data_IF_659987804748
#
_entry.id   IF_659987804748
#
_cell.length_a   1.000
_cell.length_b   1.000
_cell.length_c   1.000
_cell.angle_alpha   90.00
_cell.angle_beta   90.00
_cell.angle_gamma   90.00
#
_symmetry.space_group_name_H-M   'P 1'
#
loop_
_entity.id
_entity.type
_entity.pdbx_description
1 polymer ?
#
# COMPACT_ATOMS: atom_id res chain seq x y z
N UNK A 1 19.99 -77.91 11.11
CA UNK A 1 19.47 -76.24 12.12
C UNK A 1 20.23 -75.37 11.52
N UNK A 2 20.19 -75.30 10.17
CA UNK A 2 21.19 -74.00 9.81
C UNK A 2 20.20 -73.46 8.70
N UNK A 3 19.23 -74.02 8.25
CA UNK A 3 18.11 -73.20 7.20
C UNK A 3 17.38 -72.45 8.34
N UNK A 4 16.93 -72.07 9.38
CA UNK A 4 15.78 -71.28 9.79
C UNK A 4 16.02 -69.82 10.07
N UNK A 5 17.68 -69.82 10.18
CA UNK A 5 18.47 -68.39 10.37
C UNK A 5 18.99 -67.75 9.25
N UNK A 6 18.65 -67.62 7.97
CA UNK A 6 18.27 -67.37 6.80
C UNK A 6 16.99 -66.37 6.66
N UNK A 7 15.63 -67.25 6.70
CA UNK A 7 14.24 -66.56 6.65
C UNK A 7 14.44 -65.61 7.27
N UNK A 8 14.66 -65.28 8.85
CA UNK A 8 14.25 -64.21 9.53
C UNK A 8 15.11 -63.10 9.62
N UNK A 9 16.56 -63.49 8.69
CA UNK A 9 17.48 -62.19 8.19
C UNK A 9 16.49 -61.55 7.71
N UNK A 10 15.96 -61.83 6.35
CA UNK A 10 15.37 -61.57 5.14
C UNK A 10 14.31 -60.56 5.74
N UNK A 11 13.30 -60.82 6.43
CA UNK A 11 12.43 -60.82 6.93
C UNK A 11 12.04 -59.31 7.82
N UNK A 12 13.18 -59.45 8.34
CA UNK A 12 13.51 -58.19 9.41
C UNK A 12 13.87 -57.29 8.50
N UNK A 13 15.07 -57.09 7.81
CA UNK A 13 15.63 -56.42 6.75
C UNK A 13 14.44 -55.66 6.02
N UNK A 14 13.25 -56.84 5.22
CA UNK A 14 12.32 -56.15 4.47
C UNK A 14 11.27 -55.43 5.69
N UNK A 15 10.78 -55.42 6.54
CA UNK A 15 9.92 -55.17 7.73
C UNK A 15 10.59 -53.20 8.07
N UNK A 16 12.36 -53.48 8.19
CA UNK A 16 12.90 -52.07 8.45
C UNK A 16 13.02 -51.29 7.20
N UNK A 17 12.87 -51.58 5.58
CA UNK A 17 13.02 -50.68 4.73
C UNK A 17 11.85 -50.34 4.28
N UNK A 18 10.93 -50.77 4.83
CA UNK A 18 9.16 -50.43 4.43
C UNK A 18 8.64 -49.20 5.58
N UNK A 19 9.47 -49.01 6.56
CA UNK A 19 9.08 -47.82 7.67
C UNK A 19 9.86 -46.91 6.95
N UNK A 20 10.66 -46.52 6.58
CA UNK A 20 11.74 -45.11 6.17
C UNK A 20 11.03 -44.36 4.70
N UNK A 21 10.36 -44.96 4.33
CA UNK A 21 9.39 -44.00 3.21
C UNK A 21 7.81 -43.32 4.00
N UNK A 22 7.58 -43.53 4.58
CA UNK A 22 6.02 -42.48 5.47
C UNK A 22 6.73 -41.79 5.90
N UNK A 23 7.81 -40.55 5.02
CA UNK A 23 7.36 -38.82 5.18
C UNK A 23 5.96 -38.74 5.03
N UNK A 24 5.23 -38.08 6.56
CA UNK A 24 4.31 -37.77 6.10
C UNK A 24 4.41 -36.48 5.62
N UNK A 25 4.32 -35.93 4.36
CA UNK A 25 3.56 -34.60 3.74
C UNK A 25 3.06 -34.22 4.62
N UNK A 26 2.55 -33.90 5.93
CA UNK A 26 1.83 -32.83 6.45
C UNK A 26 0.78 -32.14 5.45
N UNK A 27 -0.03 -33.05 4.72
CA UNK A 27 -0.73 -31.09 3.80
C UNK A 27 -1.16 -30.40 4.59
N UNK A 28 -0.31 -29.08 4.87
CA UNK A 28 -1.06 -28.56 5.44
C UNK A 28 -2.17 -27.95 5.09
N UNK A 29 -3.12 -28.66 5.76
CA UNK A 29 -4.47 -28.11 5.36
C UNK A 29 -4.93 -26.48 5.09
N UNK A 30 -6.17 -26.42 4.27
CA UNK A 30 -6.56 -25.32 3.49
C UNK A 30 -6.28 -24.50 4.29
N UNK A 31 -4.81 -23.64 4.18
CA UNK A 31 -4.43 -22.31 4.57
C UNK A 31 -5.21 -21.49 4.06
N UNK A 32 -6.03 -20.89 4.62
CA UNK A 32 -6.66 -19.28 4.08
C UNK A 32 -5.62 -18.44 3.58
N UNK A 33 -4.74 -18.39 3.77
CA UNK A 33 -3.14 -17.73 3.01
C UNK A 33 -2.17 -19.28 2.58
N UNK A 34 -2.58 -19.55 1.30
CA UNK A 34 -1.21 -20.39 1.28
C UNK A 34 0.11 -19.38 0.78
N UNK A 35 1.51 -20.25 1.06
CA UNK A 35 2.15 -19.71 0.00
C UNK A 35 2.00 -18.70 -1.03
N UNK A 36 2.21 -17.82 -1.23
CA UNK A 36 2.01 -16.75 -2.47
C UNK A 36 2.84 -16.01 -2.99
N UNK A 37 3.21 -15.74 -4.54
CA UNK A 37 4.40 -14.79 -4.85
C UNK A 37 3.82 -13.43 -4.52
N UNK A 38 5.19 -12.36 -4.05
CA UNK A 38 4.79 -11.20 -3.98
C UNK A 38 5.25 -10.35 -5.13
N UNK A 39 4.02 -9.42 -5.70
CA UNK A 39 4.44 -9.13 -7.26
C UNK A 39 4.48 -7.87 -7.49
N UNK A 40 5.17 -7.71 -8.25
CA UNK A 40 5.32 -6.33 -8.71
C UNK A 40 3.96 -5.28 -9.23
N UNK A 41 4.03 -4.10 -9.55
CA UNK A 41 2.89 -3.52 -10.39
C UNK A 41 2.32 -4.31 -12.15
N UNK A 42 3.44 -4.88 -12.64
CA UNK A 42 3.53 -5.42 -13.60
C UNK A 42 2.92 -7.10 -13.84
N UNK A 43 2.91 -7.45 -12.60
CA UNK A 43 2.61 -8.85 -11.64
C UNK A 43 4.09 -9.94 -12.19
N UNK A 44 5.29 -9.37 -12.37
CA UNK A 44 6.26 -9.99 -12.12
C UNK A 44 6.85 -10.50 -10.86
N UNK A 45 7.41 -11.09 -10.69
CA UNK A 45 7.67 -11.59 -9.02
C UNK A 45 9.29 -10.56 -8.68
N UNK A 46 9.25 -10.09 -7.35
CA UNK A 46 10.05 -8.73 -6.76
C UNK A 46 11.40 -9.61 -6.82
N UNK A 47 11.51 -10.76 -6.49
CA UNK A 47 12.87 -11.24 -6.43
C UNK A 47 13.40 -11.36 -7.58
N UNK A 48 12.74 -11.57 -8.55
CA UNK A 48 13.45 -11.49 -10.01
C UNK A 48 13.55 -10.29 -10.36
N UNK A 49 12.28 -9.09 -10.63
CA UNK A 49 12.53 -7.93 -10.98
C UNK A 49 13.42 -6.76 -10.19
N UNK A 50 13.32 -6.73 -9.24
CA UNK A 50 13.75 -5.72 -7.78
C UNK A 50 13.05 -4.50 -7.87
N UNK A 51 11.80 -4.99 -8.11
CA UNK A 51 10.68 -3.30 -8.29
C UNK A 51 9.57 -4.08 -7.24
N UNK A 52 9.07 -2.32 -6.54
CA UNK A 52 8.32 -2.72 -5.59
C UNK A 52 7.24 -3.42 -5.25
N UNK A 53 6.99 -4.38 -4.73
CA UNK A 53 5.67 -4.86 -4.08
C UNK A 53 4.59 -4.30 -4.59
N UNK A 54 3.72 -4.38 -5.36
CA UNK A 54 2.14 -4.23 -5.52
C UNK A 54 1.43 -4.85 -4.44
N UNK A 55 0.99 -4.63 -3.68
CA UNK A 55 -0.41 -5.23 -2.70
C UNK A 55 -1.42 -5.30 -3.55
N UNK A 56 -1.77 -4.31 -4.49
CA UNK A 56 -2.68 -4.90 -5.01
C UNK A 56 -2.59 -6.08 -6.20
N UNK A 57 -1.90 -6.00 -6.60
CA UNK A 57 -1.65 -7.31 -7.63
C UNK A 57 -1.28 -8.60 -7.00
N UNK A 58 -0.31 -8.73 -5.78
CA UNK A 58 0.06 -9.39 -5.00
C UNK A 58 -1.27 -10.43 -4.24
N UNK A 59 -2.06 -9.55 -3.46
CA UNK A 59 -3.34 -9.81 -2.90
C UNK A 59 -4.41 -10.13 -3.81
N UNK A 60 -4.29 -9.31 -5.08
CA UNK A 60 -5.16 -9.55 -6.44
C UNK A 60 -5.81 -10.95 -6.78
N UNK A 61 -4.55 -11.63 -6.59
CA UNK A 61 -4.81 -12.79 -7.02
C UNK A 61 -5.83 -13.95 -6.03
N UNK A 62 -6.14 -13.31 -5.60
CA UNK A 62 -7.24 -14.25 -4.18
C UNK A 62 -8.11 -13.53 -3.82
N UNK A 63 -8.07 -11.70 -3.48
CA UNK A 63 -8.72 -10.60 -3.42
C UNK A 63 -9.66 -10.26 -4.36
N UNK A 64 -10.37 -9.36 -4.32
CA UNK A 64 -11.00 -8.38 -4.95
C UNK A 64 -10.30 -7.23 -4.27
N UNK A 65 -9.18 -7.33 -4.49
CA UNK A 65 -8.27 -5.83 -3.97
C UNK A 65 -8.83 -4.35 -4.32
N UNK A 66 -9.10 -4.38 -5.55
CA UNK A 66 -9.74 -2.84 -6.47
C UNK A 66 -11.17 -2.89 -5.46
N UNK A 67 -11.91 -4.14 -5.71
CA UNK A 67 -13.43 -3.47 -4.49
C UNK A 67 -13.18 -3.28 -3.13
N UNK A 68 -12.13 -3.58 -2.76
CA UNK A 68 -11.88 -3.83 -1.08
C UNK A 68 -11.42 -2.53 -1.06
N UNK A 69 -10.20 -1.76 -2.09
CA UNK A 69 -10.06 -0.17 -1.62
C UNK A 69 -10.75 0.78 -2.31
N UNK A 70 -11.79 0.30 -2.92
CA UNK A 70 -12.84 1.23 -3.93
C UNK A 70 -13.88 1.58 -2.31
N UNK A 71 -14.14 0.59 -1.53
CA UNK A 71 -15.18 0.62 -0.27
C UNK A 71 -14.50 0.61 1.26
N UNK A 72 -13.13 1.55 1.04
CA UNK A 72 -12.58 1.38 2.17
C UNK A 72 -12.61 3.16 2.59
N UNK A 73 -13.48 3.21 3.64
CA UNK A 73 -13.08 4.65 3.73
C UNK A 73 -11.27 5.16 4.68
N UNK A 74 -11.22 3.68 4.77
CA UNK A 74 -9.95 3.94 5.87
C UNK A 74 -8.30 4.01 4.34
N UNK A 75 -8.95 3.91 3.02
CA UNK A 75 -8.17 4.17 1.70
C UNK A 75 -8.72 5.83 1.41
N UNK A 76 -10.17 5.96 0.95
CA UNK A 76 -10.70 7.27 0.76
C UNK A 76 -10.46 8.49 1.39
N UNK A 77 -11.13 8.12 2.92
CA UNK A 77 -10.56 9.06 4.12
C UNK A 77 -11.26 10.58 3.43
N UNK A 78 -12.04 10.75 3.12
CA UNK A 78 -12.91 11.70 2.42
C UNK A 78 -12.55 12.34 0.85
N UNK A 79 -11.89 11.54 -0.01
CA UNK A 79 -11.69 12.00 -1.39
C UNK A 79 -13.19 11.95 -2.00
N UNK A 80 -13.89 10.83 -2.34
CA UNK A 80 -14.97 10.51 -2.82
C UNK A 80 -16.60 11.83 -2.98
N UNK A 81 -15.82 12.57 -1.44
CA UNK A 81 -16.73 13.25 -0.81
C UNK A 81 -16.26 14.43 -0.80
N UNK A 82 -15.21 14.98 -1.23
CA UNK A 82 -14.81 16.18 -1.95
C UNK A 82 -16.02 17.68 -2.49
N UNK A 83 -16.07 18.66 -1.95
CA UNK A 83 -17.07 19.54 -1.89
C UNK A 83 -16.00 21.08 -1.82
N UNK A 84 -16.55 22.37 -2.81
CA UNK A 84 -15.98 23.66 -2.77
C UNK A 84 -15.62 24.02 -1.08
N UNK A 85 -14.63 24.73 -0.95
CA UNK A 85 -14.66 24.88 0.24
C UNK A 85 -15.70 25.85 0.67
N UNK A 86 -16.04 25.13 2.55
CA UNK A 86 -17.44 25.68 3.18
C UNK A 86 -18.82 24.68 2.50
N UNK A 87 -18.30 23.99 1.64
CA UNK A 87 -19.59 23.40 1.16
C UNK A 87 -20.31 21.86 1.93
N UNK A 88 -19.10 21.67 2.80
CA UNK A 88 -19.01 20.47 3.61
C UNK A 88 -20.28 20.66 4.57
N UNK A 89 -21.17 19.95 4.89
CA UNK A 89 -22.35 19.98 5.44
C UNK A 89 -21.89 19.49 6.88
N UNK A 90 -22.26 20.70 8.00
CA UNK A 90 -21.50 20.54 9.54
C UNK A 90 -20.34 21.04 9.28
N UNK A 91 -19.23 20.84 8.41
CA UNK A 91 -17.99 21.63 8.29
C UNK A 91 -18.06 23.15 8.28
N UNK A 92 -16.68 23.53 8.24
CA UNK A 92 -15.96 24.47 8.87
C UNK A 92 -15.99 25.36 7.51
N UNK A 93 -15.94 26.80 7.57
CA UNK A 93 -16.04 27.38 5.93
C UNK A 93 -14.86 27.45 5.18
N UNK A 94 -13.79 26.51 5.50
CA UNK A 94 -12.84 26.36 4.32
C UNK A 94 -12.21 24.64 4.17
N UNK A 95 -13.19 23.62 4.83
CA UNK A 95 -13.41 22.43 5.07
C UNK A 95 -13.49 22.21 3.46
N UNK A 96 -13.10 20.84 2.87
CA UNK A 96 -13.35 20.61 1.54
C UNK A 96 -13.76 19.38 1.05
N UNK A 97 -13.92 18.44 2.92
CA UNK A 97 -14.45 17.17 2.42
C UNK A 97 -14.85 17.07 4.14
N UNK A 98 -15.68 15.86 4.67
CA UNK A 98 -15.90 15.07 5.46
C UNK A 98 -14.91 14.26 5.78
N UNK A 99 -13.97 14.12 5.63
CA UNK A 99 -13.14 13.40 6.07
C UNK A 99 -11.52 13.99 6.44
N UNK A 100 -10.36 12.96 6.74
CA UNK A 100 -8.98 13.39 6.78
C UNK A 100 -8.13 13.94 5.87
N UNK A 101 -9.10 13.59 4.40
CA UNK A 101 -8.05 14.40 3.70
C UNK A 101 -9.41 15.38 2.98
N UNK A 102 -9.03 16.94 3.47
CA UNK A 102 -9.68 17.92 2.37
C UNK A 102 -10.51 18.58 4.39
N UNK A 103 -9.93 18.22 5.74
CA UNK A 103 -10.05 19.26 6.83
C UNK A 103 -9.02 19.72 7.36
N UNK A 104 -9.08 20.55 7.74
CA UNK A 104 -8.04 21.49 8.14
C UNK A 104 -7.81 20.65 9.58
N UNK A 105 -6.39 20.25 9.85
CA UNK A 105 -6.05 19.41 10.94
C UNK A 105 -6.13 20.53 12.38
N UNK A 106 -6.49 20.19 13.34
CA UNK A 106 -5.65 21.25 14.44
C UNK A 106 -4.82 20.64 15.60
N UNK A 107 -4.28 19.88 14.98
CA UNK A 107 -2.85 19.12 15.86
C UNK A 107 -1.75 19.44 15.07
N UNK A 108 -1.96 19.69 13.64
CA UNK A 108 -0.60 19.96 13.03
C UNK A 108 -0.96 21.48 12.69
N UNK A 109 -2.25 22.58 12.52
CA UNK A 109 -2.58 23.57 11.81
C UNK A 109 -2.26 23.22 10.26
N UNK A 110 -2.27 22.46 9.88
CA UNK A 110 -2.00 22.05 8.20
C UNK A 110 -3.65 21.92 7.35
N UNK A 111 -3.83 22.21 6.49
CA UNK A 111 -4.80 22.04 5.39
C UNK A 111 -4.21 21.71 4.01
N UNK A 112 -5.50 20.43 2.80
CA UNK A 112 -4.52 20.73 2.08
C UNK A 112 -5.36 22.21 1.13
N UNK A 113 -4.04 22.22 0.20
CA UNK A 113 -4.65 23.31 -0.83
C UNK A 113 -5.29 23.16 -1.83
N UNK A 114 -6.42 24.33 -2.05
CA UNK A 114 -7.31 24.30 -3.17
C UNK A 114 -6.99 26.12 -3.78
N UNK A 115 -7.56 25.59 -4.71
CA UNK A 115 -7.91 26.86 -6.23
C UNK A 115 -8.04 28.24 -5.09
N UNK A 116 -8.55 28.52 -4.43
CA UNK A 116 -9.09 29.79 -3.77
C UNK A 116 -8.07 30.44 -3.00
N UNK A 117 -7.05 29.33 -3.09
CA UNK A 117 -5.87 29.67 -1.66
C UNK A 117 -4.62 30.65 -2.72
N UNK A 118 -4.54 31.73 -2.16
CA UNK A 118 -3.30 33.06 -3.03
C UNK A 118 -2.18 32.33 -2.53
N UNK A 119 -2.04 31.70 -0.98
CA UNK A 119 -0.77 30.85 -0.49
C UNK A 119 -1.06 29.35 -0.28
N UNK A 120 -0.41 28.63 -1.03
CA UNK A 120 -0.48 27.21 -1.00
C UNK A 120 -0.03 27.16 0.74
N UNK A 121 -0.60 26.02 1.37
CA UNK A 121 -0.23 24.93 2.97
C UNK A 121 0.36 23.85 2.50
N UNK A 122 -0.48 22.91 2.23
CA UNK A 122 -0.26 21.57 1.58
C UNK A 122 -0.56 21.08 0.43
N UNK A 123 0.66 20.63 -0.87
CA UNK A 123 0.36 20.28 -1.62
C UNK A 123 0.09 18.89 -1.54
N UNK A 124 -0.58 17.98 -3.10
CA UNK A 124 -0.95 16.54 -2.62
C UNK A 124 0.33 15.42 -1.99
N UNK A 125 1.01 15.71 -2.68
CA UNK A 125 2.82 14.94 -2.39
C UNK A 125 2.55 15.24 -0.81
N UNK A 126 2.88 16.40 -0.37
CA UNK A 126 3.11 17.40 1.11
C UNK A 126 2.11 16.51 2.27
N UNK A 127 0.81 16.48 1.09
CA UNK A 127 -0.40 15.65 2.25
C UNK A 127 0.47 13.84 2.44
N UNK A 128 0.88 13.19 1.33
CA UNK A 128 1.29 12.03 1.59
C UNK A 128 2.42 12.03 2.26
N UNK A 129 3.06 12.70 2.30
CA UNK A 129 4.53 12.98 3.20
C UNK A 129 4.32 13.14 4.52
N UNK A 130 3.11 14.45 4.93
CA UNK A 130 3.38 14.35 6.42
C UNK A 130 2.13 13.73 6.97
N UNK A 131 1.01 13.64 6.28
CA UNK A 131 -0.18 12.46 6.85
C UNK A 131 0.02 11.25 6.12
N UNK A 132 0.64 10.11 5.41
CA UNK A 132 0.62 9.34 5.09
C UNK A 132 1.07 7.49 5.99
N UNK A 133 1.36 8.69 7.28
CA UNK A 133 2.02 7.36 8.62
C UNK A 133 0.42 7.38 9.24
N UNK A 134 -0.96 8.41 9.12
CA UNK A 134 -2.05 8.25 9.61
C UNK A 134 -3.00 7.61 8.63
N UNK A 135 -2.29 7.35 7.56
CA UNK A 135 -3.27 6.70 6.26
C UNK A 135 -2.42 5.41 5.62
N UNK A 136 -3.89 4.79 5.22
CA UNK A 136 -3.46 3.28 4.52
C UNK A 136 -2.80 2.89 3.69
N UNK A 137 -2.62 4.44 2.78
CA UNK A 137 -2.16 3.81 1.75
C UNK A 137 -4.03 4.03 0.13
N UNK A 138 -3.80 4.24 -1.00
CA UNK A 138 -5.33 4.06 -1.61
C UNK A 138 -6.10 5.69 -1.80
N UNK A 139 -6.96 5.59 -2.08
CA UNK A 139 -7.66 6.82 -2.50
C UNK A 139 -6.83 8.23 -2.50
N UNK A 140 -6.44 9.39 -1.56
CA UNK A 140 -5.53 10.43 -2.55
C UNK A 140 -4.36 9.95 -2.82
N UNK A 141 -3.82 9.13 -2.53
CA UNK A 141 -2.43 8.78 -2.39
C UNK A 141 -1.97 7.52 -4.25
N UNK A 142 -3.28 7.67 -4.68
CA UNK A 142 -3.27 6.88 -6.25
C UNK A 142 -4.20 8.02 -7.11
N UNK A 143 -5.04 8.42 -6.62
CA UNK A 143 -5.83 9.03 -7.36
C UNK A 143 -6.53 10.79 -7.38
N UNK A 144 -6.47 11.25 -8.22
CA UNK A 144 -7.12 12.53 -8.12
C UNK A 144 -8.84 12.55 -7.86
N UNK A 145 -9.05 13.78 -7.27
CA UNK A 145 -10.43 14.00 -6.82
C UNK A 145 -11.35 13.85 -7.61
N UNK A 146 -11.00 14.10 -9.38
CA UNK A 146 -11.35 13.62 -10.51
C UNK A 146 -11.55 11.90 -11.04
N UNK A 147 -10.93 11.53 -10.20
CA UNK A 147 -10.63 9.86 -10.81
C UNK A 147 -9.65 9.41 -11.30
N UNK A 148 -8.81 10.09 -12.41
CA UNK A 148 -7.76 9.77 -13.00
C UNK A 148 -6.56 9.62 -11.82
N UNK A 149 -5.52 8.24 -12.26
CA UNK A 149 -4.38 8.17 -11.68
C UNK A 149 -3.65 8.99 -11.73
N UNK A 150 -3.33 9.17 -10.37
CA UNK A 150 -2.07 10.37 -9.90
C UNK A 150 -0.71 9.87 -11.28
N UNK A 151 -0.31 8.69 -11.66
CA UNK A 151 0.48 8.74 -12.87
C UNK A 151 0.37 9.15 -14.22
N UNK A 152 -0.51 9.33 -14.27
CA UNK A 152 -1.81 9.93 -15.84
C UNK A 152 -2.21 11.33 -15.54
N UNK A 153 -1.94 12.05 -14.50
CA UNK A 153 -2.36 13.45 -14.47
C UNK A 153 -1.91 14.36 -15.64
N UNK A 154 -2.78 14.75 -16.61
CA UNK A 154 -2.42 15.71 -17.47
C UNK A 154 -1.44 17.02 -16.80
N UNK A 155 -1.01 17.58 -17.73
CA UNK A 155 -0.17 18.97 -17.02
C UNK A 155 -1.28 20.28 -16.32
N UNK A 156 -2.60 20.03 -17.05
CA UNK A 156 -3.44 21.34 -16.88
C UNK A 156 -4.37 19.93 -15.57
N UNK A 157 -4.10 20.40 -14.30
CA UNK A 157 -4.67 19.54 -13.69
C UNK A 157 -6.57 19.80 -13.12
N UNK A 158 -7.04 20.39 -14.19
CA UNK A 158 -8.39 20.67 -13.74
C UNK A 158 -8.93 21.50 -12.26
N UNK A 159 -8.15 22.44 -12.37
CA UNK A 159 -7.91 23.26 -11.30
C UNK A 159 -7.66 22.95 -9.38
N UNK A 160 -6.28 21.97 -9.84
CA UNK A 160 -5.84 21.26 -8.86
C UNK A 160 -4.50 21.94 -8.76
N UNK A 161 -3.81 22.58 -9.16
CA UNK A 161 -2.53 22.83 -8.62
C UNK A 161 -1.66 22.14 -8.10
N UNK A 162 -2.33 21.85 -6.58
CA UNK A 162 -1.38 21.25 -5.71
C UNK A 162 -1.71 19.41 -6.14
N UNK A 163 -1.98 18.86 -7.28
CA UNK A 163 -1.98 17.55 -7.56
C UNK A 163 -0.41 17.48 -8.04
N UNK A 164 0.40 18.54 -9.03
CA UNK A 164 1.78 18.14 -9.57
C UNK A 164 2.31 19.50 -8.68
N UNK A 165 2.35 19.34 -7.90
CA UNK A 165 3.79 20.26 -7.10
C UNK A 165 3.71 20.04 -6.03
N UNK A 166 4.76 20.22 -5.11
CA UNK A 166 5.24 20.57 -3.50
C UNK A 166 5.82 21.87 -3.41
N UNK A 167 6.29 22.39 -1.66
CA UNK A 167 6.51 23.16 -1.27
C UNK A 167 7.76 23.16 -1.58
N UNK A 168 8.99 23.90 -1.50
CA UNK A 168 10.07 23.94 -1.68
C UNK A 168 10.20 24.39 -0.04
N UNK A 169 10.96 23.86 1.11
CA UNK A 169 11.17 24.26 2.26
C UNK A 169 12.15 25.55 2.37
N UNK A 170 12.84 25.94 1.66
CA UNK A 170 13.79 26.91 1.48
C UNK A 170 12.78 28.41 1.15
N UNK A 171 11.93 28.65 0.33
CA UNK A 171 11.27 29.21 -0.44
C UNK A 171 9.85 29.34 -0.29
N UNK A 172 9.16 28.30 0.26
CA UNK A 172 7.95 28.57 0.16
C UNK A 172 6.97 28.81 -0.99
N UNK A 173 7.58 28.54 -2.29
CA UNK A 173 7.11 28.43 -3.51
C UNK A 173 6.82 27.04 -4.14
N UNK A 174 6.06 27.02 -4.52
CA UNK A 174 5.55 25.33 -5.56
C UNK A 174 6.68 24.75 -6.36
N UNK A 175 6.84 23.68 -6.96
CA UNK A 175 7.67 23.35 -7.49
C UNK A 175 7.18 22.04 -7.91
N UNK A 176 6.93 21.66 -9.50
CA UNK A 176 6.71 20.49 -9.86
C UNK A 176 7.31 19.36 -9.31
N UNK A 177 6.36 18.35 -9.25
CA UNK A 177 6.35 17.15 -8.39
C UNK A 177 5.97 16.01 -9.89
N UNK A 178 6.81 15.33 -9.71
CA UNK A 178 7.21 14.21 -10.73
C UNK A 178 6.41 13.16 -10.34
N UNK A 179 5.00 11.97 -10.07
CA UNK A 179 4.62 11.09 -10.24
C UNK A 179 5.38 10.01 -10.70
N UNK A 180 5.93 9.81 -12.47
CA UNK A 180 6.55 8.79 -12.73
C UNK A 180 7.73 8.88 -11.69
N UNK A 181 8.30 9.58 -10.69
CA UNK A 181 9.32 9.17 -10.51
C UNK A 181 9.13 8.73 -8.80
N UNK A 182 8.17 9.39 -8.30
CA UNK A 182 7.81 8.69 -6.82
C UNK A 182 7.07 7.34 -6.89
N UNK A 183 6.17 7.55 -8.07
CA UNK A 183 5.56 6.38 -7.62
C UNK A 183 3.85 6.95 -6.60
N UNK A 184 3.00 6.26 -6.45
CA UNK A 184 1.91 6.36 -5.71
C UNK A 184 1.74 5.70 -4.66
N UNK A 185 0.96 5.34 -3.68
CA UNK A 185 0.65 4.72 -2.37
C UNK A 185 -0.43 3.86 -2.51
N UNK A 186 -0.52 2.56 -2.96
CA UNK A 186 -1.35 1.59 -2.91
C UNK A 186 -1.74 1.52 -1.70
N UNK A 187 -2.99 1.13 -1.73
CA UNK A 187 -3.66 0.21 -0.09
C UNK A 187 -2.83 -1.14 0.10
N UNK A 188 -2.59 -0.52 1.19
CA UNK A 188 -0.81 -1.17 2.27
C UNK A 188 -1.54 -2.55 3.01
N UNK A 189 -2.04 -3.62 2.30
CA UNK A 189 -1.98 -5.17 3.27
C UNK A 189 -1.83 -5.23 4.39
N UNK A 190 -0.19 -5.49 3.75
CA UNK A 190 0.47 -5.51 5.47
C UNK A 190 0.86 -4.77 6.48
N UNK A 191 -0.17 -3.42 6.50
CA UNK A 191 -0.19 -2.32 7.39
C UNK A 191 -0.91 -3.41 9.07
N UNK A 192 -1.98 -4.29 8.31
CA UNK A 192 -2.82 -5.27 9.17
C UNK A 192 -2.57 -6.44 8.85
N UNK A 193 -2.58 -7.32 7.86
CA UNK A 193 -2.19 -8.45 7.62
C UNK A 193 -1.52 -9.00 8.27
N UNK A 194 0.05 -8.56 8.36
CA UNK A 194 1.38 -9.12 8.86
C UNK A 194 1.64 -9.28 10.30
N UNK A 195 1.85 -10.00 11.18
CA UNK A 195 2.44 -10.01 12.50
C UNK A 195 3.39 -8.45 13.26
N UNK A 196 4.20 -7.89 12.13
CA UNK A 196 5.26 -7.49 13.01
C UNK A 196 5.68 -6.12 11.61
N UNK A 197 4.66 -5.58 11.19
CA UNK A 197 4.91 -4.90 9.99
C UNK A 197 5.58 -3.52 9.94
N UNK A 198 6.49 -3.24 9.67
CA UNK A 198 7.68 -2.59 9.99
C UNK A 198 7.26 -0.89 9.53
N UNK A 199 6.35 -0.49 10.25
CA UNK A 199 5.97 0.82 10.03
C UNK A 199 6.63 2.18 9.78
N UNK A 200 7.69 1.95 10.70
CA UNK A 200 8.68 2.68 10.74
C UNK A 200 9.32 2.88 9.51
N UNK A 201 9.93 2.05 8.56
CA UNK A 201 10.68 1.93 7.44
C UNK A 201 9.52 2.68 6.46
N UNK A 202 8.16 1.94 6.80
CA UNK A 202 7.08 2.70 5.49
C UNK A 202 7.05 4.15 6.24
N UNK A 203 6.92 4.77 7.03
CA UNK A 203 7.08 6.17 7.47
C UNK A 203 8.53 7.19 6.91
N UNK A 204 9.48 6.33 6.87
CA UNK A 204 10.63 7.59 6.21
C UNK A 204 10.77 7.43 5.00
N UNK A 205 9.89 6.36 4.18
CA UNK A 205 10.01 5.45 2.38
C UNK A 205 9.18 6.74 2.12
N UNK A 206 7.71 6.96 3.24
CA UNK A 206 6.83 8.09 2.42
C UNK A 206 7.30 9.65 2.91
N UNK A 207 7.77 9.84 3.83
CA UNK A 207 8.42 11.34 3.71
C UNK A 207 9.83 11.78 3.21
N UNK A 208 10.21 10.68 2.80
CA UNK A 208 11.13 10.94 1.86
C UNK A 208 10.47 10.97 0.24
N UNK A 209 9.19 10.92 0.14
CA UNK A 209 8.57 10.76 -0.99
C UNK A 209 9.12 9.65 -2.14
N UNK A 210 9.40 8.48 -1.96
CA UNK A 210 9.69 7.01 -2.35
C UNK A 210 8.14 6.61 -2.20
N UNK A 211 7.04 7.05 -2.96
CA UNK A 211 5.93 6.46 -2.90
C UNK A 211 5.66 4.83 -3.07
N UNK A 212 5.74 4.44 -4.12
CA UNK A 212 5.83 3.01 -4.70
C UNK A 212 6.10 1.93 -3.71
N UNK A 213 7.67 2.96 -3.41
CA UNK A 213 8.21 2.03 -2.49
C UNK A 213 7.99 1.44 -0.79
N UNK A 214 6.52 2.34 -0.57
CA UNK A 214 6.17 2.00 0.96
C UNK A 214 5.51 0.83 1.34
N UNK A 215 4.89 -0.11 0.68
CA UNK A 215 4.22 -0.93 1.29
C UNK A 215 5.19 -2.06 0.98
N UNK A 216 6.33 -2.32 0.00
CA UNK A 216 7.59 -2.93 0.37
C UNK A 216 8.59 -2.47 1.68
N UNK A 217 8.50 -1.28 1.83
CA UNK A 217 9.38 -0.75 3.09
C UNK A 217 8.66 -1.30 4.35
N UNK A 218 7.70 -1.67 4.16
CA UNK A 218 6.85 -2.35 5.72
C UNK A 218 7.16 -3.91 5.86
N UNK A 219 7.84 -4.81 4.97
CA UNK A 219 8.56 -5.66 5.05
C UNK A 219 10.03 -6.04 5.57
N UNK A 220 10.82 -4.73 5.57
CA UNK A 220 12.09 -4.55 5.94
C UNK A 220 12.16 -5.13 7.44
N UNK A 221 12.70 -6.31 7.60
CA UNK A 221 12.84 -6.94 8.98
C UNK A 221 13.67 -7.91 9.07
#
# INVERSE_FOLDING_TARGET
>A
MAGWQRYICCVILGLLLTLMTAGLALADGPSLHPTFPLLDADGGNVLETGNPISTMQTCGGCHDTAFIAEHSFHTDVGLSQMTEPGQVPGGRPWDTSPGYFGKWNPLTYRYLTTTADDRPDLTLPDWIRLFGARHVGGGPAETAPTGESLLDLPEDTAGYPSLNTILDPETGQTIPWDWSESGTVEMNCFLCHIPDPNNQARIETLAAGNFEWANTATLLG
#
